data_IF_843705576070
#
_entry.id   IF_843705576070
#
_cell.length_a   1.000
_cell.length_b   1.000
_cell.length_c   1.000
_cell.angle_alpha   90.00
_cell.angle_beta   90.00
_cell.angle_gamma   90.00
#
_symmetry.space_group_name_H-M   'P 1'
#
loop_
_entity.id
_entity.type
_entity.pdbx_description
1 polymer ?
#
# COMPACT_ATOMS: atom_id res chain seq x y z
N UNK A 1 -24.58 -11.14 5.33
CA UNK A 1 -23.83 -10.09 4.85
C UNK A 1 -24.47 -9.04 5.53
N UNK A 2 -24.37 -7.97 6.29
CA UNK A 2 -25.10 -7.02 6.73
C UNK A 2 -23.94 -5.74 6.43
N UNK A 3 -23.96 -4.45 5.04
CA UNK A 3 -23.47 -3.43 6.07
C UNK A 3 -23.77 -2.62 6.22
N UNK A 4 -23.48 -1.40 7.55
CA UNK A 4 -24.30 -0.33 8.28
C UNK A 4 -22.98 0.97 8.14
N UNK A 5 -23.47 1.91 7.69
CA UNK A 5 -22.89 3.17 7.45
C UNK A 5 -22.72 3.58 9.22
N UNK A 6 -21.56 3.97 8.90
CA UNK A 6 -21.07 4.81 10.86
C UNK A 6 -20.79 6.27 10.13
N UNK A 7 -21.33 7.05 11.03
CA UNK A 7 -21.41 8.41 10.55
C UNK A 7 -19.72 9.14 11.11
N UNK A 8 -19.64 8.14 12.37
CA UNK A 8 -17.76 8.77 12.32
C UNK A 8 -17.07 8.64 11.16
N UNK A 9 -17.04 7.52 10.32
CA UNK A 9 -16.12 7.51 9.56
C UNK A 9 -16.31 7.90 8.15
N UNK A 10 -17.76 8.52 7.72
CA UNK A 10 -18.10 9.39 7.12
C UNK A 10 -17.00 10.84 7.29
N UNK A 11 -17.22 11.45 8.43
CA UNK A 11 -16.95 12.14 8.98
C UNK A 11 -15.70 12.85 8.47
N UNK A 12 -14.75 11.24 9.33
CA UNK A 12 -13.41 11.55 9.17
C UNK A 12 -12.87 11.02 7.84
N UNK A 13 -13.34 10.71 7.33
CA UNK A 13 -12.91 10.58 5.41
C UNK A 13 -13.16 11.84 5.08
N UNK A 14 -13.89 12.94 5.32
CA UNK A 14 -13.68 14.27 4.64
C UNK A 14 -12.90 15.20 5.67
N UNK A 15 -12.52 15.14 6.82
CA UNK A 15 -11.43 15.58 7.62
C UNK A 15 -10.33 15.72 6.96
N UNK A 16 -9.13 16.98 6.24
CA UNK A 16 -8.26 17.02 5.60
C UNK A 16 -6.70 16.48 6.46
N UNK A 17 -6.96 16.59 7.42
CA UNK A 17 -6.18 16.04 8.16
C UNK A 17 -6.26 14.61 8.71
N UNK A 18 -7.03 13.73 8.39
CA UNK A 18 -7.44 12.60 8.59
C UNK A 18 -7.20 11.33 7.15
N UNK A 19 -7.87 12.53 6.52
CA UNK A 19 -9.23 10.99 5.10
C UNK A 19 -8.80 9.68 5.65
N UNK A 20 -9.19 9.51 6.75
CA UNK A 20 -9.05 8.17 7.08
C UNK A 20 -10.68 7.13 6.16
N UNK A 21 -9.91 5.91 5.91
CA UNK A 21 -10.95 5.11 5.15
C UNK A 21 -11.85 4.03 6.02
N UNK A 22 -12.07 4.27 7.24
CA UNK A 22 -12.62 3.24 8.31
C UNK A 22 -13.69 2.37 7.96
N UNK A 23 -13.25 1.18 8.36
CA UNK A 23 -14.02 0.09 8.27
C UNK A 23 -14.05 -0.67 9.22
N UNK A 24 -15.33 -1.54 10.03
CA UNK A 24 -14.84 -2.70 10.85
C UNK A 24 -15.71 -3.72 10.24
N UNK A 25 -15.68 -5.08 10.83
CA UNK A 25 -16.03 -6.04 10.76
C UNK A 25 -16.29 -7.09 12.13
N UNK A 26 -17.36 -7.71 12.27
CA UNK A 26 -17.81 -8.62 12.99
C UNK A 26 -18.39 -10.15 12.22
N UNK A 27 -18.02 -10.78 13.19
CA UNK A 27 -18.56 -12.18 12.70
C UNK A 27 -19.13 -12.81 13.62
N UNK A 28 -20.71 -13.13 13.08
CA UNK A 28 -21.34 -13.48 14.37
C UNK A 28 -21.34 -15.62 13.56
N UNK A 29 -21.57 -16.27 14.79
CA UNK A 29 -21.91 -17.62 14.14
C UNK A 29 -23.11 -17.94 14.45
N UNK A 30 -23.46 -19.03 14.38
CA UNK A 30 -24.40 -19.78 14.44
C UNK A 30 -24.99 -19.77 15.76
N UNK A 31 -23.72 -20.52 16.62
CA UNK A 31 -24.01 -20.82 18.39
C UNK A 31 -24.08 -19.63 18.86
N UNK A 32 -24.06 -18.42 18.30
CA UNK A 32 -24.12 -16.92 19.09
C UNK A 32 -22.81 -16.71 19.49
N UNK A 33 -21.62 -17.17 19.02
CA UNK A 33 -20.33 -16.64 19.48
C UNK A 33 -19.99 -15.80 18.61
N UNK A 34 -18.97 -14.99 18.78
CA UNK A 34 -18.45 -13.88 17.93
C UNK A 34 -17.25 -13.73 17.86
N UNK A 35 -16.82 -13.24 16.77
CA UNK A 35 -14.96 -12.93 16.44
C UNK A 35 -15.24 -11.22 16.25
N UNK A 36 -15.01 -10.52 16.94
CA UNK A 36 -14.51 -8.79 16.70
C UNK A 36 -14.90 -7.94 17.44
N UNK A 37 -15.58 -6.70 17.15
CA UNK A 37 -15.23 -6.16 15.80
C UNK A 37 -13.84 -5.54 15.79
N UNK A 38 -13.24 -6.19 14.56
CA UNK A 38 -11.69 -5.86 13.73
C UNK A 38 -12.15 -3.98 13.37
N UNK A 39 -11.50 -2.92 13.80
CA UNK A 39 -12.09 -1.80 13.14
C UNK A 39 -9.91 -1.59 12.25
N UNK A 40 -9.96 -0.51 11.60
CA UNK A 40 -9.00 -0.27 10.49
C UNK A 40 -9.39 0.85 9.80
N UNK A 41 -8.87 1.92 10.43
CA UNK A 41 -8.69 3.37 10.13
C UNK A 41 -8.26 3.69 9.15
N UNK A 42 -6.92 3.11 9.28
CA UNK A 42 -5.98 3.41 7.96
C UNK A 42 -5.47 2.19 7.15
N UNK A 43 -5.62 2.18 5.64
CA UNK A 43 -4.96 1.08 4.85
C UNK A 43 -3.53 0.79 5.09
N UNK A 44 -2.76 -0.16 4.60
CA UNK A 44 -1.56 -0.25 5.13
C UNK A 44 -1.03 1.09 3.54
N UNK A 45 -1.51 0.97 2.50
CA UNK A 45 -1.03 2.25 1.59
C UNK A 45 -1.20 3.64 2.40
N UNK A 46 -2.02 4.06 3.54
CA UNK A 46 -2.18 5.55 3.80
C UNK A 46 -1.04 6.08 4.21
N UNK A 47 -1.08 7.60 3.86
CA UNK A 47 0.59 7.99 4.50
C UNK A 47 0.74 8.07 5.86
N UNK A 48 -0.24 7.80 6.90
CA UNK A 48 0.27 7.77 8.29
C UNK A 48 0.74 6.29 8.47
N UNK A 49 0.92 5.34 7.98
CA UNK A 49 1.22 3.85 7.71
C UNK A 49 2.60 4.38 6.72
N UNK A 50 2.96 4.89 6.37
CA UNK A 50 4.53 4.64 5.70
C UNK A 50 5.40 3.84 5.40
N UNK A 51 5.62 4.04 6.83
CA UNK A 51 6.87 3.18 7.15
C UNK A 51 6.52 1.68 7.18
N UNK A 52 5.31 1.26 7.24
CA UNK A 52 4.93 -0.07 6.76
C UNK A 52 4.66 -0.25 5.17
N UNK A 53 3.98 0.31 5.07
CA UNK A 53 4.06 0.51 3.55
C UNK A 53 4.75 0.23 2.31
N UNK A 54 6.28 0.86 2.71
CA UNK A 54 7.40 1.39 2.06
C UNK A 54 7.60 -0.48 1.85
N UNK A 55 8.29 -0.79 2.64
CA UNK A 55 8.71 -2.26 2.50
C UNK A 55 7.56 -3.13 1.70
N UNK A 56 6.57 -3.04 2.06
CA UNK A 56 5.10 -4.30 1.17
C UNK A 56 5.74 -3.47 -0.55
N UNK A 57 5.68 -2.44 -0.95
CA UNK A 57 5.65 -1.87 -1.87
C UNK A 57 6.99 -2.36 -2.60
N UNK A 58 7.91 -2.41 -1.85
CA UNK A 58 9.20 -2.31 -2.74
C UNK A 58 8.79 -4.10 -2.96
N UNK A 59 9.01 -4.95 -2.17
CA UNK A 59 8.32 -6.11 -2.05
C UNK A 59 7.59 -6.70 -2.92
N UNK A 60 6.30 -5.96 -3.48
CA UNK A 60 5.27 -5.84 -4.46
C UNK A 60 5.98 -5.65 -5.57
N UNK A 61 7.05 -4.52 -5.85
CA UNK A 61 7.52 -3.81 -6.86
C UNK A 61 8.96 -4.88 -7.20
N UNK A 62 9.41 -5.92 -6.38
CA UNK A 62 10.22 -6.96 -6.95
C UNK A 62 9.98 -8.09 -7.55
N UNK A 63 8.43 -8.57 -6.82
CA UNK A 63 7.65 -9.60 -7.52
C UNK A 63 7.34 -9.40 -8.83
N UNK A 64 6.63 -8.22 -9.20
CA UNK A 64 6.55 -7.62 -10.90
C UNK A 64 7.66 -7.81 -11.90
N UNK A 65 8.95 -7.12 -11.26
CA UNK A 65 10.43 -7.10 -11.82
C UNK A 65 10.96 -8.86 -12.05
N UNK A 66 10.61 -9.70 -11.25
CA UNK A 66 11.11 -10.85 -11.19
C UNK A 66 10.34 -11.87 -12.73
N UNK A 67 8.76 -11.54 -13.04
CA UNK A 67 8.49 -11.79 -14.17
C UNK A 67 8.57 -11.67 -15.43
N UNK A 68 9.48 -10.01 -15.32
CA UNK A 68 9.72 -9.66 -16.57
C UNK A 68 11.50 -9.07 -17.09
N UNK A 69 12.19 -9.43 -16.23
CA UNK A 69 13.52 -9.24 -16.11
C UNK A 69 14.78 -10.01 -15.45
N UNK A 70 15.86 -10.42 -15.73
CA UNK A 70 16.59 -11.31 -15.15
C UNK A 70 16.81 -9.97 -13.63
N UNK A 71 18.00 -11.39 -12.74
CA UNK A 71 17.89 -11.00 -11.29
C UNK A 71 19.10 -9.72 -11.25
N UNK A 72 19.66 -9.33 -12.87
CA UNK A 72 20.36 -8.39 -12.33
C UNK A 72 20.37 -7.16 -13.40
N UNK A 73 19.03 -6.95 -14.01
CA UNK A 73 18.36 -5.73 -14.52
C UNK A 73 17.57 -5.36 -13.80
N UNK A 74 16.73 -6.81 -13.00
CA UNK A 74 15.65 -6.37 -11.50
C UNK A 74 16.66 -5.66 -10.64
N UNK A 75 17.36 -6.17 -10.22
CA UNK A 75 18.61 -5.43 -8.87
C UNK A 75 19.08 -3.97 -9.40
N UNK A 76 19.40 -3.87 -10.64
CA UNK A 76 19.43 -2.46 -10.93
C UNK A 76 18.72 -1.44 -10.96
N UNK A 77 17.68 -1.89 -10.86
CA UNK A 77 16.12 -0.98 -11.12
C UNK A 77 15.67 -0.70 -9.47
N UNK A 78 15.47 -2.26 -8.87
CA UNK A 78 15.56 -1.71 -6.92
C UNK A 78 16.60 -1.22 -6.69
N UNK A 79 17.72 -1.05 -6.81
CA UNK A 79 19.13 -0.19 -6.35
C UNK A 79 18.76 1.61 -6.83
N UNK A 80 18.40 1.39 -7.89
CA UNK A 80 18.22 2.71 -8.51
C UNK A 80 16.87 3.32 -7.83
N UNK A 81 16.13 2.68 -7.67
CA UNK A 81 14.60 3.70 -6.83
C UNK A 81 14.57 3.63 -5.40
N UNK A 82 15.92 3.16 -4.71
CA UNK A 82 15.90 3.31 -3.63
C UNK A 82 17.07 4.98 -3.37
N UNK A 83 17.53 5.16 -4.29
CA UNK A 83 18.44 6.07 -4.08
C UNK A 83 17.92 7.01 -4.94
N UNK A 84 16.75 7.90 -4.34
CA UNK A 84 16.18 9.02 -5.08
C UNK A 84 17.12 10.22 -5.55
N UNK A 85 18.13 10.19 -5.82
CA UNK A 85 19.27 11.82 -5.81
C UNK A 85 19.44 10.97 -7.23
N UNK A 86 20.23 9.73 -7.19
CA UNK A 86 20.18 9.09 -8.14
C UNK A 86 19.33 8.92 -9.26
N UNK A 87 18.08 8.73 -8.81
CA UNK A 87 17.08 8.62 -9.73
C UNK A 87 16.79 9.70 -10.55
N UNK A 88 16.55 11.33 -9.57
CA UNK A 88 16.45 12.19 -9.83
C UNK A 88 17.60 12.88 -10.63
N UNK A 89 18.59 12.46 -10.73
CA UNK A 89 19.98 12.70 -12.05
C UNK A 89 19.40 12.27 -13.22
N UNK A 90 18.65 10.89 -13.10
CA UNK A 90 18.43 10.55 -14.51
C UNK A 90 18.36 10.78 -15.63
N UNK A 91 18.58 11.19 -16.58
CA UNK A 91 18.19 11.07 -17.83
C UNK A 91 16.84 10.52 -18.04
N UNK A 92 16.20 10.98 -18.44
CA UNK A 92 14.42 10.19 -18.82
C UNK A 92 14.47 9.16 -19.87
N UNK A 93 15.51 9.22 -20.64
CA UNK A 93 15.32 8.42 -22.14
C UNK A 93 16.11 7.43 -21.40
N UNK A 94 17.42 7.42 -20.51
CA UNK A 94 18.17 6.55 -19.71
C UNK A 94 17.05 5.40 -18.96
N UNK A 95 15.75 6.36 -18.02
CA UNK A 95 15.65 5.55 -17.60
C UNK A 95 14.18 4.79 -18.05
N UNK A 96 14.30 5.31 -19.00
CA UNK A 96 13.03 4.37 -20.39
C UNK A 96 13.31 3.02 -20.99
N UNK A 97 14.86 3.14 -20.80
CA UNK A 97 15.68 2.30 -21.84
C UNK A 97 15.85 0.63 -20.73
N UNK A 98 15.62 1.43 -19.02
CA UNK A 98 15.93 0.08 -17.92
C UNK A 98 14.53 -1.27 -18.33
N UNK A 99 13.85 -0.81 -19.11
CA UNK A 99 12.47 -1.45 -19.38
C UNK A 99 12.69 -2.60 -20.59
N UNK A 100 13.56 -1.91 -21.62
CA UNK A 100 13.49 -2.40 -22.89
C UNK A 100 14.74 -3.53 -22.70
#
# INVERSE_FOLDING_TARGET
MEVKKEGRYTKEYMEPEKRSIGNFVEIVFKDGSTIGPIALDYPVGHARRREEAIPLIAKKLRKYLEDHFDEARESKIMSLIEDHKALAAMPVPEFLWLKA
#
